data_IF_541636739931
#
_entry.id   IF_541636739931
#
_cell.length_a   1.000
_cell.length_b   1.000
_cell.length_c   1.000
_cell.angle_alpha   90.00
_cell.angle_beta   90.00
_cell.angle_gamma   90.00
#
_symmetry.space_group_name_H-M   'P 1'
#
loop_
_entity.id
_entity.type
_entity.pdbx_description
1 polymer ?
#
# COMPACT_ATOMS: atom_id res chain seq x y z
N UNK A 1 11.28 -2.99 -11.16
CA UNK A 1 11.25 -1.94 -11.50
C UNK A 1 10.37 -1.46 -11.93
N UNK A 2 9.14 -2.21 -12.63
CA UNK A 2 8.07 -2.30 -13.47
C UNK A 2 6.91 -1.64 -12.65
N UNK A 3 6.84 -2.52 -11.26
CA UNK A 3 5.76 -1.82 -10.08
C UNK A 3 5.93 -0.39 -9.56
N UNK A 4 7.77 -0.11 -9.40
CA UNK A 4 7.97 0.89 -9.49
C UNK A 4 7.30 2.31 -10.48
N UNK A 5 7.98 1.93 -11.90
CA UNK A 5 7.94 2.83 -12.83
C UNK A 5 6.11 2.80 -13.29
N UNK A 6 5.05 2.29 -13.08
CA UNK A 6 4.07 2.24 -12.86
C UNK A 6 3.34 3.23 -12.06
N UNK A 7 4.04 2.81 -10.60
CA UNK A 7 3.67 3.66 -9.37
C UNK A 7 4.11 5.49 -9.42
N UNK A 8 5.21 5.43 -10.25
CA UNK A 8 5.44 6.80 -10.46
C UNK A 8 4.46 7.48 -12.05
N UNK A 9 4.17 6.60 -13.02
CA UNK A 9 3.28 6.94 -13.85
C UNK A 9 1.60 7.20 -13.44
N UNK A 10 1.75 6.84 -12.08
CA UNK A 10 0.13 6.78 -11.34
C UNK A 10 -0.50 6.26 -12.19
N UNK A 11 -0.79 5.56 -13.63
CA UNK A 11 -1.71 5.59 -14.60
C UNK A 11 -2.35 3.75 -13.84
N UNK A 12 -2.13 3.33 -12.53
CA UNK A 12 -2.53 2.08 -12.14
C UNK A 12 -3.07 2.04 -10.61
N UNK A 13 -2.55 3.44 -9.90
CA UNK A 13 -2.69 3.38 -7.90
C UNK A 13 -3.76 2.50 -7.60
N UNK A 14 -4.94 3.47 -8.35
CA UNK A 14 -6.09 3.06 -8.21
C UNK A 14 -6.74 1.70 -7.69
N UNK A 15 -6.42 1.14 -9.38
CA UNK A 15 -6.90 -0.01 -9.36
C UNK A 15 -5.67 -1.21 -8.70
N UNK A 16 -4.55 -0.91 -7.96
CA UNK A 16 -3.51 -2.00 -7.29
C UNK A 16 -4.11 -1.71 -6.00
N UNK A 17 -4.75 -0.78 -5.52
CA UNK A 17 -5.07 -0.55 -4.34
C UNK A 17 -6.82 -1.55 -4.31
N UNK A 18 -7.58 -1.14 -5.22
CA UNK A 18 -8.86 -2.32 -5.34
C UNK A 18 -8.38 -3.62 -5.36
N UNK A 19 -7.54 -4.13 -5.88
CA UNK A 19 -6.72 -5.34 -5.78
C UNK A 19 -6.64 -5.66 -4.38
N UNK A 20 -5.75 -4.58 -3.74
CA UNK A 20 -4.91 -5.30 -2.62
C UNK A 20 -5.92 -5.30 -1.73
N UNK A 21 -7.09 -4.74 -1.31
CA UNK A 21 -8.53 -4.63 -0.30
C UNK A 21 -9.26 -5.90 -0.60
N UNK A 22 -9.40 -6.00 -2.19
CA UNK A 22 -10.23 -7.34 -2.26
C UNK A 22 -9.06 -8.68 -1.85
N UNK A 23 -7.82 -8.77 -2.15
CA UNK A 23 -6.99 -9.61 -1.56
C UNK A 23 -6.81 -9.95 -0.61
N UNK A 24 -7.03 -8.98 0.51
CA UNK A 24 -7.03 -8.83 1.90
C UNK A 24 -7.94 -9.70 2.19
N UNK A 25 -9.36 -9.16 2.10
CA UNK A 25 -10.89 -9.39 2.58
C UNK A 25 -10.68 -11.11 2.25
N UNK A 26 -10.51 -11.59 0.85
CA UNK A 26 -10.69 -13.07 0.49
C UNK A 26 -9.94 -13.43 1.47
N UNK A 27 -8.29 -13.31 1.74
CA UNK A 27 -7.54 -14.21 2.33
C UNK A 27 -7.49 -13.66 3.74
N UNK A 28 -8.08 -12.96 3.97
CA UNK A 28 -8.48 -13.14 5.83
C UNK A 28 -9.77 -14.24 6.02
N UNK A 29 -10.55 -14.28 5.10
CA UNK A 29 -11.84 -15.21 5.15
C UNK A 29 -11.78 -16.59 4.61
N UNK A 30 -11.00 -16.63 3.87
CA UNK A 30 -10.18 -18.02 3.68
C UNK A 30 -9.37 -18.68 4.52
N UNK A 31 -8.46 -18.09 4.90
CA UNK A 31 -7.70 -18.54 5.57
C UNK A 31 -7.11 -18.68 7.02
N UNK A 32 -8.56 -17.97 7.63
CA UNK A 32 -8.60 -17.97 9.22
C UNK A 32 -10.13 -18.56 9.54
N UNK A 33 -9.74 -18.82 10.90
CA UNK A 33 -11.00 -18.83 11.53
C UNK A 33 -11.69 -17.67 11.98
N UNK A 34 -13.08 -17.48 12.73
CA UNK A 34 -13.14 -16.00 13.13
C UNK A 34 -12.60 -15.20 13.57
N UNK A 35 -11.96 -15.40 14.89
CA UNK A 35 -11.13 -14.94 15.48
C UNK A 35 -9.38 -14.15 15.06
N UNK A 36 -9.15 -15.26 14.21
CA UNK A 36 -8.11 -14.79 13.02
C UNK A 36 -8.89 -14.24 11.93
N UNK A 37 -9.83 -14.30 11.56
CA UNK A 37 -10.24 -13.30 10.22
C UNK A 37 -9.99 -11.51 11.24
N UNK A 38 -11.25 -11.86 12.53
CA UNK A 38 -10.96 -10.29 12.63
C UNK A 38 -9.99 -9.60 13.14
N UNK A 39 -8.78 -10.60 13.65
CA UNK A 39 -7.79 -10.09 13.63
C UNK A 39 -6.85 -9.32 12.74
N UNK A 40 -7.26 -10.18 11.43
CA UNK A 40 -6.40 -10.08 9.96
C UNK A 40 -6.93 -8.54 10.00
N UNK A 41 -8.47 -8.64 9.44
CA UNK A 41 -9.21 -7.52 8.77
C UNK A 41 -8.51 -6.08 9.99
N UNK A 42 -8.17 -5.97 10.86
CA UNK A 42 -8.54 -5.11 12.06
C UNK A 42 -6.74 -4.52 11.76
N UNK A 43 -6.15 -5.75 11.53
CA UNK A 43 -4.40 -5.25 11.25
C UNK A 43 -4.03 -5.14 9.85
N UNK A 44 -4.75 -4.85 8.94
CA UNK A 44 -4.51 -4.93 7.48
C UNK A 44 -5.39 -3.78 7.00
N UNK A 45 -6.78 -3.92 7.29
CA UNK A 45 -7.41 -2.73 6.56
C UNK A 45 -8.33 -1.43 8.00
N UNK A 46 -7.82 -1.58 9.20
CA UNK A 46 -8.13 -1.20 10.18
C UNK A 46 -9.63 -0.99 10.21
N UNK A 47 -10.46 -2.23 9.96
CA UNK A 47 -12.06 -2.51 10.43
C UNK A 47 -12.21 -3.55 11.37
N UNK A 48 -13.68 -3.57 11.30
CA UNK A 48 -14.25 -4.38 12.39
C UNK A 48 -14.77 -5.66 11.49
N UNK A 49 -14.64 -6.46 11.76
CA UNK A 49 -15.23 -7.80 10.98
C UNK A 49 -17.12 -7.59 11.03
N UNK A 50 -17.63 -7.54 9.63
CA UNK A 50 -18.77 -6.94 9.22
C UNK A 50 -19.94 -7.97 9.48
N UNK A 51 -19.74 -9.29 9.74
CA UNK A 51 -20.62 -9.95 10.14
C UNK A 51 -20.56 -11.20 11.37
N UNK A 52 -21.16 -11.70 11.47
CA UNK A 52 -21.49 -12.71 12.96
C UNK A 52 -20.44 -14.12 12.76
N UNK A 53 -19.82 -14.84 13.43
CA UNK A 53 -19.35 -16.10 13.86
C UNK A 53 -20.52 -16.62 13.33
N UNK A 54 -21.84 -16.43 13.52
CA UNK A 54 -22.89 -17.90 13.02
C UNK A 54 -23.30 -17.93 11.58
N UNK A 55 -23.25 -16.05 10.63
CA UNK A 55 -22.63 -16.00 9.53
C UNK A 55 -21.83 -16.16 8.62
N UNK A 56 -20.42 -16.22 9.86
CA UNK A 56 -19.39 -17.16 8.99
C UNK A 56 -18.87 -18.24 9.12
N UNK A 57 -19.86 -19.25 9.46
CA UNK A 57 -19.84 -20.84 9.68
C UNK A 57 -21.36 -20.78 8.70
N UNK A 58 -22.12 -19.95 8.68
CA UNK A 58 -23.21 -20.52 7.48
C UNK A 58 -22.95 -19.91 6.40
N UNK A 59 -22.36 -18.87 5.76
CA UNK A 59 -22.41 -18.35 4.40
C UNK A 59 -21.03 -19.18 3.65
N UNK A 60 -21.19 -18.49 2.51
CA UNK A 60 -20.31 -18.96 1.61
C UNK A 60 -19.62 -17.85 1.38
N UNK A 61 -18.06 -18.60 1.75
CA UNK A 61 -17.06 -17.47 1.68
C UNK A 61 -16.47 -16.45 0.48
N UNK A 62 -17.01 -16.45 -0.40
CA UNK A 62 -17.14 -15.57 -1.31
C UNK A 62 -18.40 -14.33 -0.92
N UNK A 63 -19.13 -14.95 -0.59
CA UNK A 63 -20.43 -13.66 -0.53
C UNK A 63 -19.69 -12.73 0.50
N UNK A 64 -19.03 -13.66 1.82
CA UNK A 64 -18.56 -12.33 3.13
C UNK A 64 -17.62 -11.72 2.62
N UNK A 65 -16.58 -12.62 1.40
CA UNK A 65 -15.92 -11.99 0.69
C UNK A 65 -16.16 -10.33 0.28
N UNK A 66 -17.23 -10.75 -0.70
CA UNK A 66 -17.92 -9.54 -1.27
C UNK A 66 -18.44 -8.63 -0.41
N UNK A 67 -19.32 -8.67 0.59
CA UNK A 67 -19.83 -7.94 1.94
C UNK A 67 -18.69 -7.59 2.52
N UNK A 68 -17.53 -7.73 2.84
CA UNK A 68 -16.36 -7.25 3.36
C UNK A 68 -16.16 -6.30 2.89
N UNK A 69 -15.46 -6.54 1.28
CA UNK A 69 -14.67 -5.79 0.50
C UNK A 69 -15.48 -4.61 0.32
N UNK A 70 -16.62 -4.76 0.08
CA UNK A 70 -18.20 -3.06 -0.12
C UNK A 70 -17.40 -2.74 0.69
N UNK A 71 -17.52 -2.90 1.96
CA UNK A 71 -17.22 -2.68 3.05
C UNK A 71 -16.27 -1.99 3.68
N UNK A 72 -15.21 -2.46 2.93
CA UNK A 72 -13.55 -1.78 2.89
C UNK A 72 -13.83 -0.46 2.09
N UNK A 73 -13.83 -0.96 0.94
CA UNK A 73 -13.95 0.25 -0.10
C UNK A 73 -14.99 1.48 -0.06
N UNK A 74 -16.09 1.30 0.90
CA UNK A 74 -16.84 2.58 1.41
C UNK A 74 -15.93 3.64 2.74
N UNK A 75 -15.18 2.84 3.06
CA UNK A 75 -14.13 3.03 4.41
C UNK A 75 -13.04 3.80 3.91
N UNK A 76 -12.55 3.06 2.71
CA UNK A 76 -11.48 3.07 2.39
C UNK A 76 -11.99 5.00 1.84
N UNK A 77 -13.10 4.92 1.09
CA UNK A 77 -13.39 6.19 0.32
C UNK A 77 -13.69 7.31 0.93
N UNK A 78 -14.56 7.27 2.38
CA UNK A 78 -15.01 7.96 3.30
C UNK A 78 -13.79 8.82 4.16
N UNK A 79 -12.54 7.88 4.32
CA UNK A 79 -11.02 8.32 4.68
C UNK A 79 -10.90 8.94 3.38
N UNK A 80 -10.27 8.58 2.15
CA UNK A 80 -9.83 9.80 1.06
C UNK A 80 -10.74 10.97 1.21
N UNK A 81 -11.99 10.61 1.22
CA UNK A 81 -12.76 12.10 0.96
C UNK A 81 -12.40 13.12 1.56
N UNK A 82 -12.57 12.06 3.33
CA UNK A 82 -12.06 13.43 4.61
C UNK A 82 -10.67 13.80 4.67
N UNK A 83 -9.44 13.20 4.21
CA UNK A 83 -8.29 13.96 3.68
C UNK A 83 -8.23 15.18 3.04
N UNK A 84 -8.93 14.85 1.64
CA UNK A 84 -9.02 16.12 0.80
C UNK A 84 -9.83 17.15 1.76
N UNK A 85 -11.11 16.79 2.52
CA UNK A 85 -11.70 18.06 2.91
C UNK A 85 -11.22 18.44 4.16
N UNK A 86 -9.85 18.08 4.64
CA UNK A 86 -9.07 18.72 5.61
C UNK A 86 -7.88 19.65 4.59
N UNK A 87 -7.43 18.93 3.83
CA UNK A 87 -6.41 19.85 3.05
C UNK A 87 -6.97 20.63 2.51
N UNK A 88 -8.32 21.15 1.77
CA UNK A 88 -9.04 21.78 0.71
C UNK A 88 -8.59 23.40 1.25
N UNK A 89 -9.47 23.68 2.74
CA UNK A 89 -9.13 24.94 3.14
C UNK A 89 -7.91 25.83 2.92
N UNK A 90 -6.33 24.98 3.52
CA UNK A 90 -5.46 25.05 3.56
C UNK A 90 -4.80 25.43 1.80
N UNK A 91 -5.09 24.67 1.15
CA UNK A 91 -4.49 24.40 -0.02
C UNK A 91 -5.32 25.79 -0.76
N UNK A 92 -6.62 25.83 -0.97
CA UNK A 92 -7.88 27.52 -1.21
C UNK A 92 -6.75 28.63 -0.62
N UNK A 93 -6.04 29.06 0.74
CA UNK A 93 -5.50 29.80 1.29
C UNK A 93 -4.43 29.70 0.47
N UNK A 94 -3.58 29.34 0.14
CA UNK A 94 -2.12 29.08 0.19
C UNK A 94 -2.39 29.67 -1.45
N UNK A 95 -3.61 28.84 -2.35
CA UNK A 95 -3.54 29.65 -3.68
C UNK A 95 -3.79 31.08 -4.17
N UNK A 96 -4.92 31.03 -3.28
CA UNK A 96 -5.78 32.39 -3.37
C UNK A 96 -4.17 33.73 -2.64
N UNK A 97 -3.66 33.36 -1.99
CA UNK A 97 -2.59 34.61 -1.61
C UNK A 97 -1.09 34.19 -2.13
N UNK A 98 -0.47 33.44 -2.63
CA UNK A 98 0.69 32.68 -3.37
C UNK A 98 0.65 31.78 -4.18
N UNK A 99 -0.47 31.84 -5.16
CA UNK A 99 -0.37 30.35 -6.04
C UNK A 99 -0.06 31.21 -7.28
N UNK A 100 0.91 32.54 -7.41
CA UNK A 100 1.66 32.95 -8.78
C UNK A 100 3.46 32.42 -7.96
N UNK A 101 3.63 32.52 -6.91
CA UNK A 101 4.70 32.01 -6.47
C UNK A 101 5.81 30.52 -6.02
N UNK A 102 4.36 29.83 -6.01
CA UNK A 102 4.43 28.53 -6.21
C UNK A 102 4.19 27.50 -7.29
N UNK A 103 4.88 27.03 -7.96
CA UNK A 103 4.33 26.00 -8.97
C UNK A 103 3.70 24.55 -7.89
N UNK A 104 4.50 24.00 -7.04
CA UNK A 104 4.68 22.37 -6.32
C UNK A 104 4.44 23.07 -4.65
N UNK A 105 3.52 22.31 -3.99
CA UNK A 105 4.04 22.71 -2.51
C UNK A 105 4.54 21.74 -1.85
N UNK A 106 4.64 21.39 -0.52
CA UNK A 106 4.96 20.41 -0.15
C UNK A 106 3.68 19.93 1.62
N UNK A 107 2.87 19.32 1.53
CA UNK A 107 1.90 18.98 2.09
C UNK A 107 2.77 17.92 3.25
N UNK A 108 2.93 17.97 4.67
CA UNK A 108 3.47 17.43 6.09
C UNK A 108 1.98 16.15 6.05
N UNK A 109 2.01 15.02 5.92
CA UNK A 109 0.80 14.24 6.15
C UNK A 109 1.48 13.55 7.45
N UNK A 110 0.74 12.94 9.08
CA UNK A 110 0.96 12.55 9.79
C UNK A 110 0.40 11.58 10.15
N UNK A 111 0.91 10.30 11.29
CA UNK A 111 -0.07 9.75 11.39
C UNK A 111 0.17 9.54 12.95
N UNK A 112 1.15 10.54 13.50
CA UNK A 112 1.29 11.03 14.88
C UNK A 112 2.88 10.14 15.06
N UNK A 113 3.03 9.11 14.51
CA UNK A 113 4.27 8.51 14.83
C UNK A 113 5.09 8.56 13.17
N UNK A 114 4.89 8.31 12.07
CA UNK A 114 5.93 8.70 10.58
C UNK A 114 5.48 10.60 10.40
N UNK A 115 5.58 10.79 9.31
CA UNK A 115 5.74 12.02 8.52
C UNK A 115 6.29 11.86 7.61
N UNK A 116 5.28 12.16 6.58
CA UNK A 116 5.42 11.84 4.89
C UNK A 116 5.30 13.86 4.78
N UNK A 117 6.47 14.07 3.42
CA UNK A 117 6.06 15.31 2.90
C UNK A 117 5.48 15.05 1.47
N UNK A 118 4.72 15.14 1.42
CA UNK A 118 3.68 15.21 -0.21
C UNK A 118 4.05 16.26 -0.89
N UNK A 119 4.68 15.90 -2.32
CA UNK A 119 4.78 16.90 -3.26
C UNK A 119 3.75 17.39 -4.82
N UNK A 120 2.90 17.98 -4.38
CA UNK A 120 1.58 18.53 -5.31
C UNK A 120 1.45 19.88 -5.79
N UNK A 121 1.38 19.65 -7.23
CA UNK A 121 1.10 20.94 -7.76
C UNK A 121 0.14 21.43 -7.24
N UNK A 122 0.23 22.79 -6.87
CA UNK A 122 -0.53 23.80 -6.26
C UNK A 122 -2.28 24.10 -7.33
N UNK A 123 -2.04 24.55 -8.13
CA UNK A 123 -3.36 24.44 -9.11
C UNK A 123 -3.71 23.34 -9.13
N UNK A 124 -2.88 22.33 -9.53
CA UNK A 124 -3.96 20.96 -9.68
C UNK A 124 -4.80 20.48 -8.10
N UNK A 125 -4.03 20.73 -7.21
CA UNK A 125 -4.95 20.47 -6.37
C UNK A 125 -5.79 21.35 -5.69
N UNK A 126 -6.16 22.74 -6.07
CA UNK A 126 -7.16 23.71 -6.04
C UNK A 126 -8.08 23.00 -6.99
N UNK A 127 -7.64 22.90 -8.36
CA UNK A 127 -8.87 22.60 -9.05
C UNK A 127 -9.55 21.03 -9.12
N UNK A 128 -9.09 20.59 -8.42
CA UNK A 128 -9.64 19.27 -7.75
C UNK A 128 -9.84 19.27 -6.66
N UNK A 129 -9.91 20.41 -5.82
CA UNK A 129 -10.74 20.53 -4.63
C UNK A 129 -9.79 19.14 -3.30
N UNK A 130 -8.63 19.52 -3.82
CA UNK A 130 -7.73 18.60 -2.93
C UNK A 130 -7.53 16.91 -3.17
N UNK A 131 -8.57 16.67 -4.18
CA UNK A 131 -8.52 15.25 -4.91
C UNK A 131 -6.65 14.77 -5.10
N UNK A 132 -6.15 15.40 -6.02
CA UNK A 132 -4.95 15.65 -6.10
C UNK A 132 -3.84 14.87 -5.20
N UNK A 133 -4.34 15.94 -4.02
CA UNK A 133 -3.73 15.74 -2.71
C UNK A 133 -3.68 14.08 -2.22
N UNK A 134 -4.74 13.65 -2.08
CA UNK A 134 -5.05 12.39 -1.76
C UNK A 134 -4.36 11.26 -2.84
N UNK A 135 -4.70 11.54 -4.25
CA UNK A 135 -3.77 10.37 -4.86
C UNK A 135 -2.27 11.01 -5.09
N UNK A 136 -1.28 11.84 -5.05
CA UNK A 136 0.00 12.12 -4.31
C UNK A 136 0.62 11.62 -3.65
N UNK A 137 -0.37 11.68 -2.24
CA UNK A 137 -0.42 10.80 -0.56
C UNK A 137 -0.18 9.09 -1.50
N UNK A 138 -1.21 8.71 -1.97
CA UNK A 138 -1.58 7.18 -2.37
C UNK A 138 -0.30 7.17 -2.98
N UNK A 139 0.47 7.50 -4.17
CA UNK A 139 1.49 7.78 -4.82
C UNK A 139 2.90 7.33 -4.06
N UNK A 140 3.09 8.61 -2.94
CA UNK A 140 3.92 8.78 -2.25
C UNK A 140 3.99 7.54 -1.22
N UNK A 141 3.14 6.70 -0.79
CA UNK A 141 3.27 5.79 0.24
C UNK A 141 3.59 4.05 -0.64
N UNK A 142 3.06 3.98 -1.99
CA UNK A 142 3.72 2.81 -2.62
C UNK A 142 4.66 3.20 -3.04
N UNK A 143 5.24 4.00 -3.61
CA UNK A 143 6.68 4.23 -3.41
C UNK A 143 7.43 3.79 -2.20
N UNK A 144 7.32 4.99 -1.53
CA UNK A 144 8.04 4.54 -0.26
C UNK A 144 8.07 2.57 0.25
N UNK A 145 7.08 2.53 -0.52
CA UNK A 145 7.06 0.76 0.05
C UNK A 145 7.42 -0.13 -1.02
N UNK A 146 7.69 0.72 -1.85
CA UNK A 146 8.62 -0.39 -2.39
C UNK A 146 10.07 0.06 -2.64
N UNK A 147 10.48 0.98 -2.05
CA UNK A 147 11.72 1.43 -2.52
C UNK A 147 12.36 0.77 -0.96
N UNK A 148 11.55 0.74 -0.01
CA UNK A 148 12.46 0.20 1.30
C UNK A 148 11.78 -1.41 1.38
N UNK A 149 11.28 -2.05 0.66
CA UNK A 149 11.43 -3.70 0.34
C UNK A 149 12.20 -4.10 -0.55
N UNK A 150 12.64 -2.78 -1.50
CA UNK A 150 13.56 -2.91 -2.30
C UNK A 150 15.07 -3.17 -1.91
N UNK A 151 15.19 -2.60 -1.05
CA UNK A 151 16.58 -1.98 -0.13
C UNK A 151 16.67 -3.35 0.93
N UNK A 152 15.75 -4.17 1.38
CA UNK A 152 15.86 -5.19 2.58
C UNK A 152 16.02 -6.47 1.48
N UNK A 153 15.70 -6.86 0.23
CA UNK A 153 15.96 -7.56 -0.70
C UNK A 153 17.30 -7.84 -1.01
N UNK A 154 18.12 -6.20 -1.28
CA UNK A 154 19.28 -6.33 -1.71
C UNK A 154 19.93 -6.32 -0.85
N UNK A 155 19.15 -5.88 0.07
CA UNK A 155 20.70 -6.85 1.64
C UNK A 155 20.56 -8.28 1.69
N UNK A 156 19.05 -8.99 1.58
CA UNK A 156 19.15 -10.34 1.97
C UNK A 156 20.38 -10.80 0.67
N UNK A 157 19.81 -10.56 -1.01
CA UNK A 157 20.75 -10.73 -1.60
C UNK A 157 22.36 -10.85 -1.71
N UNK A 158 22.68 -9.79 -0.61
CA UNK A 158 24.05 -9.83 -0.38
C UNK A 158 24.20 -10.93 0.96
N UNK A 159 23.74 -10.79 1.66
CA UNK A 159 23.70 -12.01 2.73
C UNK A 159 24.13 -13.48 1.98
N UNK A 160 22.76 -13.65 1.03
CA UNK A 160 22.93 -14.95 0.23
C UNK A 160 23.83 -15.38 -0.68
N UNK A 161 24.74 -13.91 -1.34
CA UNK A 161 26.05 -13.94 -1.76
C UNK A 161 26.74 -14.22 -0.78
N UNK A 162 26.50 -14.01 -0.21
CA UNK A 162 27.86 -14.28 1.26
C UNK A 162 28.22 -16.00 1.89
N UNK A 163 26.73 -16.30 1.91
CA UNK A 163 26.49 -17.78 2.60
C UNK A 163 26.53 -18.91 1.44
N UNK A 164 26.28 -18.91 -0.19
CA UNK A 164 26.37 -19.69 -1.14
C UNK A 164 28.29 -20.11 -1.58
N UNK A 165 28.88 -18.55 -0.88
CA UNK A 165 30.63 -19.44 -0.95
C UNK A 165 30.84 -20.21 -0.13
N UNK A 166 30.36 -20.97 0.70
CA UNK A 166 30.36 -22.02 1.10
C UNK A 166 29.55 -23.10 0.67
N UNK A 167 28.64 -23.17 -0.33
CA UNK A 167 28.21 -24.20 -0.87
C UNK A 167 29.44 -25.25 -1.65
N UNK A 168 30.06 -24.48 -1.98
CA UNK A 168 31.33 -25.57 -2.66
C UNK A 168 31.84 -26.47 -1.83
N UNK A 169 31.51 -26.67 -0.30
CA UNK A 169 32.63 -27.37 0.62
C UNK A 169 30.92 -28.45 0.68
N UNK A 170 30.24 -28.55 -0.01
CA UNK A 170 28.88 -29.28 -0.29
C UNK A 170 28.53 -30.25 -1.51
N UNK A 171 30.23 -29.70 -2.25
CA UNK A 171 29.95 -30.49 -3.45
C UNK A 171 28.72 -29.94 -4.59
N UNK A 172 27.71 -28.52 -4.37
CA UNK A 172 27.00 -28.01 -4.96
C UNK A 172 27.54 -27.02 -5.62
N UNK A 173 26.79 -26.30 -6.52
CA UNK A 173 27.57 -25.53 -7.28
C UNK A 173 26.77 -24.11 -6.99
N UNK A 174 27.83 -22.97 -6.28
CA UNK A 174 27.19 -21.58 -5.76
C UNK A 174 26.69 -21.19 -6.71
N UNK A 175 26.72 -21.01 -7.63
CA UNK A 175 25.96 -19.72 -8.97
C UNK A 175 24.47 -20.73 -9.16
N UNK A 176 24.51 -21.59 -9.19
CA UNK A 176 22.96 -22.23 -8.91
C UNK A 176 22.19 -22.00 -7.87
N UNK A 177 22.67 -22.37 -6.82
CA UNK A 177 22.13 -22.07 -5.95
C UNK A 177 21.64 -20.42 -5.76
N UNK A 178 23.12 -19.77 -5.51
CA UNK A 178 22.26 -18.18 -5.72
C UNK A 178 21.02 -17.79 -6.81
N UNK A 179 21.40 -18.55 -7.84
CA UNK A 179 20.20 -18.10 -8.84
C UNK A 179 18.75 -18.48 -8.24
N UNK A 180 18.74 -19.95 -7.94
CA UNK A 180 17.08 -20.32 -7.24
C UNK A 180 17.05 -19.64 -6.05
N UNK A 181 17.65 -19.61 -4.93
CA UNK A 181 17.33 -18.34 -3.59
C UNK A 181 16.95 -17.11 -4.17
N UNK A 182 18.07 -16.47 -4.89
CA UNK A 182 17.30 -15.10 -5.81
C UNK A 182 15.83 -14.84 -6.29
N UNK A 183 15.73 -15.92 -7.02
CA UNK A 183 14.29 -15.89 -7.29
C UNK A 183 13.43 -15.31 -6.59
N UNK A 184 13.49 -16.52 -5.05
CA UNK A 184 13.15 -17.15 -4.15
C UNK A 184 12.68 -15.84 -3.20
N UNK A 185 13.61 -14.73 -2.82
CA UNK A 185 13.80 -14.06 -2.43
C UNK A 185 12.98 -12.42 -2.93
N UNK A 186 13.14 -12.82 -4.37
CA UNK A 186 12.26 -11.83 -4.85
C UNK A 186 10.90 -11.47 -4.91
N UNK A 187 10.52 -12.64 -5.46
CA UNK A 187 9.28 -13.28 -5.04
C UNK A 187 8.24 -13.06 -3.81
N UNK A 188 9.23 -13.07 -2.68
CA UNK A 188 8.55 -12.80 -1.41
C UNK A 188 8.49 -11.54 -0.89
N UNK A 189 9.32 -10.73 -1.82
CA UNK A 189 9.16 -9.34 -1.67
C UNK A 189 7.63 -8.77 -1.96
#
# INVERSE_FOLDING_TARGET
YTKRRHALMGERIGMDIVNMIWDRCANAIENNDYEGCQMELLQTLAMETPFTEEEFRNEKKDTLAEKTFNIAMENFKRKTERLAQIANPVIKQVYENQGHMYENILIPITDGKRMYNISCNLKAAYESESKEVVKAFEKSILLHVIDEAWKENLRELDELKHSVQNASYEQKDPLLIYKLESVTLFDAM
#
